data_IF_539715118173
#
_entry.id   IF_539715118173
#
_cell.length_a   1.000
_cell.length_b   1.000
_cell.length_c   1.000
_cell.angle_alpha   90.00
_cell.angle_beta   90.00
_cell.angle_gamma   90.00
#
_symmetry.space_group_name_H-M   'P 1'
#
loop_
_entity.id
_entity.type
_entity.pdbx_description
1 polymer ?
#
# COMPACT_ATOMS: atom_id res chain seq x y z
N UNK A 1 13.69 5.60 -17.25
CA UNK A 1 13.97 6.22 -16.00
C UNK A 1 13.01 7.04 -15.48
N UNK A 2 13.56 7.11 -14.05
CA UNK A 2 12.23 7.67 -12.82
C UNK A 2 12.59 9.26 -13.31
N UNK A 3 11.75 10.37 -12.82
CA UNK A 3 11.34 11.07 -13.10
C UNK A 3 11.47 11.67 -11.55
N UNK A 4 12.26 12.85 -11.62
CA UNK A 4 13.03 13.54 -10.57
C UNK A 4 12.29 14.58 -9.80
N UNK A 5 12.16 14.85 -8.69
CA UNK A 5 10.81 15.89 -8.15
C UNK A 5 11.47 16.13 -6.93
N UNK A 6 11.08 17.46 -6.58
CA UNK A 6 12.26 18.45 -5.47
C UNK A 6 10.99 18.20 -4.25
N UNK A 7 11.27 17.64 -3.35
CA UNK A 7 10.15 18.09 -2.07
C UNK A 7 10.36 19.65 -2.12
N UNK A 8 8.91 20.03 -1.34
CA UNK A 8 8.42 21.11 -1.63
C UNK A 8 8.70 22.26 0.11
N UNK A 9 9.31 21.27 0.79
CA UNK A 9 10.12 21.61 2.30
C UNK A 9 11.67 21.51 2.35
N UNK A 10 11.98 21.87 3.31
CA UNK A 10 13.29 21.99 3.89
C UNK A 10 13.05 20.56 4.67
N UNK A 11 12.03 20.40 5.33
CA UNK A 11 11.92 18.69 5.98
C UNK A 11 10.52 18.42 6.77
N UNK A 12 10.28 17.48 6.30
CA UNK A 12 8.87 16.82 6.72
C UNK A 12 9.00 15.85 7.82
N UNK A 13 8.31 15.26 8.29
CA UNK A 13 8.59 14.10 9.33
C UNK A 13 6.96 13.55 9.70
N UNK A 14 6.72 12.54 9.30
CA UNK A 14 5.79 11.98 9.23
C UNK A 14 5.44 10.69 10.37
N UNK A 15 4.72 10.58 11.42
CA UNK A 15 4.27 9.66 12.13
C UNK A 15 3.92 8.68 11.75
N UNK A 16 4.29 7.70 11.78
CA UNK A 16 4.02 6.29 11.14
C UNK A 16 2.18 5.75 11.93
N UNK A 17 1.45 5.60 11.50
CA UNK A 17 -0.09 5.35 12.02
C UNK A 17 -0.21 3.54 11.70
N UNK A 18 -1.03 3.40 12.92
CA UNK A 18 -0.64 1.97 12.41
C UNK A 18 -1.74 1.22 11.91
N UNK A 19 -1.06 0.48 10.86
CA UNK A 19 -1.88 0.21 9.56
C UNK A 19 -3.65 -0.69 9.78
N UNK A 20 -4.48 -0.20 9.09
CA UNK A 20 -6.02 -0.64 9.43
C UNK A 20 -6.53 -0.28 8.10
N UNK A 21 -7.58 -1.34 7.96
CA UNK A 21 -8.12 -0.78 6.93
C UNK A 21 -9.06 0.30 6.80
N UNK A 22 -9.54 0.68 7.71
CA UNK A 22 -10.14 2.06 7.71
C UNK A 22 -9.82 3.34 7.53
N UNK A 23 -8.41 3.38 8.13
CA UNK A 23 -6.95 4.03 7.83
C UNK A 23 -6.69 3.81 6.17
N UNK A 24 -6.66 2.77 5.69
CA UNK A 24 -5.87 2.62 4.85
C UNK A 24 -6.77 2.32 3.01
N UNK A 25 -8.20 2.19 3.52
CA UNK A 25 -9.16 2.42 2.67
C UNK A 25 -8.92 3.46 1.02
N UNK A 26 -8.46 4.75 1.47
CA UNK A 26 -8.60 5.55 0.10
C UNK A 26 -7.40 5.30 -0.59
N UNK A 27 -6.39 4.08 -0.16
CA UNK A 27 -4.72 3.51 -1.15
C UNK A 27 -5.49 2.32 -1.27
N UNK A 28 -5.97 1.18 -0.73
CA UNK A 28 -5.88 0.17 -1.24
C UNK A 28 -6.83 -0.89 0.42
N UNK A 29 -6.35 -2.05 0.17
CA UNK A 29 -6.95 -2.61 1.03
C UNK A 29 -6.03 -3.80 2.03
N UNK A 30 -6.35 -3.63 3.40
CA UNK A 30 -5.53 -4.42 4.42
C UNK A 30 -5.89 -6.01 4.35
N UNK A 31 -5.18 -6.61 4.39
CA UNK A 31 -5.71 -7.92 3.87
C UNK A 31 -5.46 -8.79 5.22
N UNK A 32 -5.44 -8.98 6.39
CA UNK A 32 -5.97 -9.71 7.41
C UNK A 32 -7.11 -10.56 7.70
N UNK A 33 -7.00 -11.22 8.89
CA UNK A 33 -8.03 -11.88 9.74
C UNK A 33 -9.03 -11.03 10.50
N UNK A 34 -10.16 -10.45 10.43
CA UNK A 34 -11.11 -9.88 10.27
C UNK A 34 -12.01 -10.03 11.75
N UNK A 35 -12.01 -11.06 12.42
CA UNK A 35 -12.08 -11.83 13.33
C UNK A 35 -11.01 -12.28 14.25
N UNK A 36 -9.90 -11.80 15.04
CA UNK A 36 -9.00 -12.68 15.32
C UNK A 36 -9.74 -14.04 16.43
N UNK A 37 -10.72 -13.53 17.27
CA UNK A 37 -11.11 -14.26 17.93
C UNK A 37 -12.22 -15.52 17.86
N UNK A 38 -12.74 -15.45 16.53
CA UNK A 38 -13.56 -16.75 16.08
C UNK A 38 -13.16 -17.60 15.42
N UNK A 39 -13.33 -18.61 16.81
CA UNK A 39 -12.73 -20.17 16.19
C UNK A 39 -13.82 -20.88 15.17
N UNK A 40 -13.88 -21.10 14.17
CA UNK A 40 -14.57 -21.88 13.34
C UNK A 40 -15.22 -23.41 14.31
N UNK A 41 -16.69 -23.17 14.18
CA UNK A 41 -16.62 -24.80 14.34
C UNK A 41 -18.33 -25.45 13.64
N UNK A 42 -18.46 -27.10 13.39
CA UNK A 42 -19.45 -27.12 12.62
C UNK A 42 -20.84 -26.78 13.59
N UNK A 43 -21.09 -26.45 14.59
CA UNK A 43 -21.74 -25.78 15.77
C UNK A 43 -22.07 -24.01 15.50
N UNK A 44 -21.36 -23.72 14.74
CA UNK A 44 -21.77 -22.13 14.42
C UNK A 44 -22.91 -21.67 13.57
N UNK A 45 -23.96 -21.02 14.23
CA UNK A 45 -24.99 -20.84 13.26
C UNK A 45 -25.21 -19.54 12.71
N UNK A 46 -24.41 -18.18 13.40
CA UNK A 46 -24.16 -17.47 12.73
C UNK A 46 -22.62 -16.90 12.33
N UNK A 47 -22.68 -17.12 10.73
CA UNK A 47 -21.20 -16.55 10.20
C UNK A 47 -20.95 -14.84 9.83
N UNK A 48 -20.23 -14.43 9.92
CA UNK A 48 -20.55 -13.39 9.36
C UNK A 48 -20.29 -12.63 8.17
N UNK A 49 -21.16 -11.68 7.85
CA UNK A 49 -21.63 -11.44 6.75
C UNK A 49 -21.01 -11.58 5.50
N UNK A 50 -20.15 -11.89 5.38
CA UNK A 50 -18.65 -11.50 4.16
C UNK A 50 -18.31 -13.11 4.24
N UNK A 51 -18.64 -13.78 5.22
CA UNK A 51 -18.04 -15.41 5.27
C UNK A 51 -19.08 -16.56 4.62
N UNK A 52 -18.70 -17.70 4.46
CA UNK A 52 -19.34 -18.72 4.36
C UNK A 52 -18.39 -20.15 5.17
N UNK A 53 -19.23 -20.82 5.94
CA UNK A 53 -18.72 -21.97 6.25
C UNK A 53 -18.12 -22.84 5.36
N UNK A 54 -17.08 -23.42 5.63
CA UNK A 54 -16.30 -24.61 4.56
C UNK A 54 -15.34 -25.62 5.42
N UNK A 55 -14.78 -26.63 5.02
CA UNK A 55 -14.71 -28.08 5.30
C UNK A 55 -15.31 -28.51 6.27
N UNK A 56 -16.98 -28.52 6.40
CA UNK A 56 -17.44 -29.53 7.30
C UNK A 56 -17.63 -28.16 8.63
N UNK A 57 -17.39 -27.07 8.37
CA UNK A 57 -17.60 -26.31 9.64
C UNK A 57 -16.34 -25.90 10.39
N UNK A 58 -15.25 -26.80 9.94
CA UNK A 58 -13.63 -26.25 10.48
C UNK A 58 -12.68 -25.43 9.96
N UNK A 59 -13.50 -24.68 9.29
CA UNK A 59 -12.92 -23.65 8.43
C UNK A 59 -13.87 -21.99 8.36
N UNK A 60 -13.99 -20.85 8.14
CA UNK A 60 -14.34 -19.90 7.68
C UNK A 60 -13.96 -18.83 6.47
N UNK A 61 -14.73 -19.21 5.70
CA UNK A 61 -13.79 -18.86 4.33
C UNK A 61 -14.04 -16.87 3.91
N UNK A 62 -13.50 -16.14 4.36
CA UNK A 62 -13.93 -14.42 4.13
C UNK A 62 -13.70 -14.45 2.36
N UNK A 63 -15.03 -14.07 1.56
CA UNK A 63 -14.77 -13.90 0.51
C UNK A 63 -14.15 -12.36 0.10
N UNK A 64 -14.14 -12.45 -1.02
CA UNK A 64 -13.37 -10.87 -1.54
C UNK A 64 -12.92 -9.89 -0.66
N UNK A 65 -11.76 -10.86 -0.43
CA UNK A 65 -10.99 -10.05 0.78
C UNK A 65 -9.71 -9.02 0.55
N UNK A 66 -9.91 -9.16 -1.49
CA UNK A 66 -8.78 -8.17 -1.93
C UNK A 66 -10.07 -7.94 -3.45
N UNK A 67 -9.11 -7.24 -4.47
CA UNK A 67 -9.90 -6.93 -5.57
C UNK A 67 -8.14 -7.30 -6.76
N UNK A 68 -8.14 -8.14 -7.24
CA UNK A 68 -7.18 -7.98 -8.36
C UNK A 68 -7.90 -7.51 -9.49
N UNK A 69 -6.90 -6.22 -10.21
CA UNK A 69 -7.32 -5.24 -11.10
C UNK A 69 -6.32 -5.48 -12.15
N UNK A 70 -6.66 -6.06 -13.55
CA UNK A 70 -5.87 -5.92 -14.88
C UNK A 70 -6.25 -4.49 -15.61
N UNK A 71 -5.68 -3.65 -16.20
CA UNK A 71 -6.37 -2.58 -17.35
C UNK A 71 -5.21 -2.45 -18.32
N UNK A 72 -4.30 -3.83 -18.43
CA UNK A 72 -3.21 -3.24 -19.80
C UNK A 72 -4.45 -3.25 -20.78
N UNK A 73 -5.20 -3.70 -21.21
CA UNK A 73 -6.19 -3.82 -22.52
C UNK A 73 -6.66 -2.16 -22.42
N UNK A 74 -6.64 -1.34 -21.47
CA UNK A 74 -7.44 -0.34 -21.39
C UNK A 74 -6.26 0.56 -22.46
N UNK A 75 -5.87 0.60 -23.24
CA UNK A 75 -4.59 1.55 -24.22
C UNK A 75 -3.45 1.39 -23.85
N UNK A 76 -2.72 0.46 -23.00
CA UNK A 76 -1.26 0.44 -23.28
C UNK A 76 -0.60 0.62 -25.01
N UNK A 77 0.49 1.69 -24.65
CA UNK A 77 1.27 1.74 -25.88
C UNK A 77 1.58 0.65 -26.45
N UNK A 78 2.10 -0.47 -25.76
CA UNK A 78 2.77 -1.80 -26.15
C UNK A 78 1.91 -2.33 -27.19
N UNK A 79 0.35 -2.31 -26.48
CA UNK A 79 -0.29 -3.49 -26.55
C UNK A 79 -0.33 -5.00 -26.73
N UNK A 80 0.45 -5.13 -25.55
CA UNK A 80 1.58 -6.38 -25.09
C UNK A 80 0.05 -6.89 -24.34
N UNK A 81 -0.09 -8.30 -24.29
CA UNK A 81 -1.11 -8.56 -23.18
C UNK A 81 -0.05 -8.60 -21.67
N UNK A 82 -1.36 -8.83 -20.70
CA UNK A 82 -0.69 -9.03 -19.04
C UNK A 82 -0.85 -9.61 -18.66
N UNK A 83 -0.04 -10.77 -17.54
CA UNK A 83 -0.27 -11.95 -17.31
C UNK A 83 -0.73 -11.32 -15.65
N UNK A 84 -1.51 -12.49 -14.96
CA UNK A 84 -1.35 -12.47 -13.36
C UNK A 84 0.81 -13.08 -13.24
N UNK A 85 1.11 -12.46 -12.49
CA UNK A 85 2.33 -13.04 -12.12
C UNK A 85 2.32 -12.89 -9.93
N UNK A 86 3.39 -13.79 -9.92
CA UNK A 86 3.80 -13.55 -8.72
C UNK A 86 4.91 -14.03 -8.29
N UNK A 87 5.43 -13.22 -7.76
CA UNK A 87 7.27 -13.26 -7.28
C UNK A 87 7.39 -12.91 -6.13
N UNK A 88 8.64 -12.89 -5.55
CA UNK A 88 9.27 -13.33 -4.23
C UNK A 88 10.03 -12.12 -3.83
N UNK A 89 9.85 -11.25 -3.00
CA UNK A 89 10.50 -10.39 -2.40
C UNK A 89 11.20 -10.54 -0.60
N UNK A 90 12.35 -10.85 -1.22
CA UNK A 90 13.30 -11.30 0.09
C UNK A 90 13.84 -9.48 0.76
N UNK A 91 12.79 -9.15 1.75
CA UNK A 91 13.71 -7.98 1.88
C UNK A 91 14.31 -7.33 3.57
N UNK A 92 15.36 -6.85 2.83
CA UNK A 92 16.18 -6.91 4.14
C UNK A 92 15.83 -5.30 5.27
N UNK A 93 16.02 -5.49 6.61
CA UNK A 93 15.69 -4.03 6.85
C UNK A 93 16.77 -3.17 6.49
N UNK A 94 15.83 -1.68 6.48
CA UNK A 94 16.44 -0.40 5.95
C UNK A 94 17.33 0.26 7.27
N UNK A 95 18.33 0.78 7.01
CA UNK A 95 19.06 1.66 8.33
C UNK A 95 18.33 2.44 8.51
N UNK A 96 17.74 3.12 9.94
CA UNK A 96 17.50 4.35 9.78
C UNK A 96 18.47 5.50 10.36
N UNK A 97 17.62 6.56 10.47
CA UNK A 97 19.06 7.54 10.62
C UNK A 97 18.73 7.82 12.59
N UNK A 98 19.15 8.28 13.03
CA UNK A 98 18.89 8.43 14.50
C UNK A 98 17.53 9.21 14.68
N UNK A 99 16.90 8.49 16.03
CA UNK A 99 15.97 9.24 16.52
C UNK A 99 15.78 10.70 16.90
N UNK A 100 14.82 11.37 17.17
CA UNK A 100 14.21 12.81 17.33
C UNK A 100 13.94 12.98 18.93
N UNK A 101 13.70 11.52 19.25
CA UNK A 101 12.61 11.35 20.93
C UNK A 101 12.71 10.65 21.36
N UNK A 102 12.14 10.56 22.68
CA UNK A 102 11.91 9.39 23.25
C UNK A 102 11.12 8.67 22.63
N UNK A 103 10.81 7.01 22.05
CA UNK A 103 9.93 6.27 22.11
C UNK A 103 9.68 5.95 20.03
N UNK A 104 11.05 6.46 19.66
CA UNK A 104 11.24 6.43 18.35
C UNK A 104 12.45 5.79 18.36
N UNK A 105 12.42 4.69 17.53
CA UNK A 105 13.63 3.59 17.33
C UNK A 105 14.38 4.36 16.00
N UNK A 106 13.99 5.13 14.99
CA UNK A 106 14.96 5.76 14.40
C UNK A 106 14.02 6.77 13.14
N UNK A 107 14.35 7.28 11.91
CA UNK A 107 14.20 7.97 10.71
C UNK A 107 14.29 7.17 9.41
N UNK A 108 12.90 6.74 9.01
CA UNK A 108 13.39 6.34 7.65
C UNK A 108 13.36 7.67 6.52
N UNK A 109 13.82 7.69 6.06
CA UNK A 109 14.34 9.05 4.70
C UNK A 109 13.52 8.63 3.35
N UNK A 110 12.31 8.69 2.79
CA UNK A 110 11.60 8.28 1.63
C UNK A 110 12.47 9.17 0.84
N UNK A 111 12.91 8.15 -0.40
CA UNK A 111 13.65 8.74 -1.64
C UNK A 111 13.06 8.64 -2.98
N UNK A 112 12.34 7.68 -2.37
CA UNK A 112 11.26 6.86 -4.15
C UNK A 112 9.56 6.90 -3.68
N UNK A 113 9.15 7.25 -4.83
CA UNK A 113 7.56 6.73 -4.69
C UNK A 113 7.55 5.85 -5.99
N UNK A 114 6.90 4.78 -6.35
CA UNK A 114 6.41 4.09 -7.47
C UNK A 114 4.76 3.92 -7.82
N UNK A 115 4.59 3.59 -8.83
CA UNK A 115 3.26 3.25 -9.28
C UNK A 115 3.29 2.17 -10.29
N UNK A 116 1.87 1.20 -10.17
CA UNK A 116 1.78 0.26 -11.35
C UNK A 116 0.32 0.70 -11.66
N UNK A 117 0.39 1.48 -12.86
CA UNK A 117 -0.81 2.51 -13.58
C UNK A 117 -1.55 1.34 -13.90
N UNK A 118 -1.53 0.43 -14.51
CA UNK A 118 -2.40 -0.39 -14.88
C UNK A 118 -2.53 -1.78 -14.21
N UNK A 119 -2.42 -1.74 -12.70
CA UNK A 119 -2.36 -3.42 -12.18
C UNK A 119 -3.09 -2.66 -10.60
N UNK A 120 -3.49 -3.37 -9.89
CA UNK A 120 -3.52 -3.34 -8.34
C UNK A 120 -2.05 -4.19 -7.98
N UNK A 121 -1.22 -3.89 -6.74
CA UNK A 121 -0.26 -4.92 -6.74
C UNK A 121 -0.55 -5.40 -4.63
N UNK A 122 -0.42 -6.22 -4.71
CA UNK A 122 -0.45 -6.87 -2.95
C UNK A 122 0.50 -7.73 -2.93
N UNK A 123 1.35 -7.17 -1.62
CA UNK A 123 2.21 -7.89 -0.85
C UNK A 123 1.59 -8.61 -0.06
N UNK A 124 2.24 -9.79 0.19
CA UNK A 124 1.82 -10.70 1.27
C UNK A 124 2.86 -11.49 2.08
N UNK A 125 2.96 -10.46 3.53
CA UNK A 125 4.34 -11.65 4.41
C UNK A 125 3.94 -12.94 4.59
N UNK A 126 4.86 -13.97 4.29
CA UNK A 126 5.16 -14.96 5.06
C UNK A 126 6.12 -15.22 6.31
N UNK A 127 5.21 -15.82 7.10
CA UNK A 127 5.72 -15.93 8.50
C UNK A 127 5.96 -14.34 9.10
N UNK A 128 5.33 -13.64 9.09
CA UNK A 128 5.23 -12.91 10.07
C UNK A 128 4.08 -12.20 10.91
N UNK A 129 4.43 -13.09 11.92
CA UNK A 129 3.92 -12.89 13.30
C UNK A 129 3.70 -11.73 13.97
N UNK A 130 2.24 -11.28 14.48
CA UNK A 130 2.78 -9.68 15.62
C UNK A 130 3.15 -10.36 16.81
N UNK A 131 3.58 -11.00 17.10
CA UNK A 131 4.62 -11.44 18.15
C UNK A 131 6.15 -11.14 18.09
N UNK A 132 6.62 -11.29 16.93
CA UNK A 132 7.59 -10.95 16.36
C UNK A 132 7.68 -9.55 15.74
N UNK A 133 6.99 -8.40 16.12
CA UNK A 133 6.88 -7.11 15.34
C UNK A 133 8.50 -6.18 15.69
N UNK A 134 9.05 -6.91 17.10
CA UNK A 134 10.04 -6.47 17.62
C UNK A 134 11.34 -6.65 16.31
N UNK A 135 11.12 -7.72 16.01
CA UNK A 135 12.19 -8.40 14.90
C UNK A 135 11.93 -7.79 13.14
N UNK A 136 10.77 -7.57 13.12
CA UNK A 136 10.82 -7.39 11.66
C UNK A 136 9.24 -6.99 11.93
N UNK A 137 9.11 -5.31 11.26
CA UNK A 137 7.70 -5.24 10.47
C UNK A 137 8.18 -4.29 9.55
N UNK A 138 6.95 -3.75 8.55
CA UNK A 138 7.06 -2.78 7.27
C UNK A 138 6.65 -1.72 7.52
N UNK A 139 6.73 -1.05 6.82
CA UNK A 139 6.06 -0.21 6.39
C UNK A 139 5.55 0.37 5.13
N UNK A 140 4.38 0.95 4.97
CA UNK A 140 3.58 1.25 4.17
C UNK A 140 3.39 2.46 3.39
N UNK A 141 3.90 3.43 2.63
CA UNK A 141 4.15 4.79 2.75
C UNK A 141 3.31 4.63 1.23
N UNK A 142 2.01 5.96 1.19
CA UNK A 142 1.00 6.18 -0.01
C UNK A 142 1.25 7.64 -0.10
N UNK A 143 1.13 7.67 -1.29
CA UNK A 143 0.47 9.35 -1.56
C UNK A 143 -0.65 9.28 -2.85
N UNK A 144 -1.25 10.26 -2.97
CA UNK A 144 -2.24 10.53 -3.78
C UNK A 144 -1.80 11.04 -4.69
N UNK A 145 -2.25 11.25 -6.48
CA UNK A 145 -1.50 12.11 -7.29
C UNK A 145 -2.13 13.60 -7.22
N UNK A 146 -1.01 14.46 -8.03
CA UNK A 146 -1.66 15.87 -8.09
C UNK A 146 -2.37 15.23 -9.55
N UNK A 147 -2.70 16.75 -10.02
CA UNK A 147 -3.45 16.57 -11.81
C UNK A 147 -2.09 16.78 -12.52
N UNK A 148 -2.52 16.28 -13.79
CA UNK A 148 -1.52 16.11 -14.78
C UNK A 148 -0.55 17.21 -15.01
N UNK A 149 0.61 17.39 -15.35
CA UNK A 149 1.65 18.28 -15.82
C UNK A 149 2.87 17.82 -17.02
N UNK A 150 3.25 18.92 -17.16
CA UNK A 150 3.92 18.61 -18.41
C UNK A 150 5.51 17.50 -17.81
N UNK A 151 5.36 17.58 -16.77
CA UNK A 151 6.58 16.46 -15.86
C UNK A 151 6.24 15.05 -16.29
N UNK A 152 5.01 14.53 -16.09
CA UNK A 152 4.19 13.53 -16.52
C UNK A 152 3.98 12.86 -17.71
N UNK A 153 4.40 14.01 -18.45
CA UNK A 153 3.24 13.51 -20.65
C UNK A 153 3.87 12.36 -20.83
N UNK A 154 5.28 12.14 -21.00
CA UNK A 154 5.48 10.64 -21.65
C UNK A 154 5.09 9.35 -20.45
N UNK A 155 4.23 9.60 -19.61
CA UNK A 155 3.58 8.46 -18.68
C UNK A 155 2.63 7.87 -19.17
N UNK A 156 2.68 5.92 -19.31
CA UNK A 156 1.35 5.40 -19.87
C UNK A 156 0.31 5.73 -18.88
N UNK A 157 -1.45 5.39 -18.92
CA UNK A 157 -2.07 5.44 -18.01
C UNK A 157 -3.27 4.62 -18.85
N UNK A 158 -3.91 3.74 -18.35
CA UNK A 158 -5.13 3.52 -18.62
C UNK A 158 -5.91 5.04 -19.24
N UNK A 159 -6.43 4.50 -20.54
CA UNK A 159 -7.45 5.40 -21.35
C UNK A 159 -8.81 5.03 -20.38
N UNK A 160 -9.97 5.88 -20.39
CA UNK A 160 -10.87 5.92 -20.18
C UNK A 160 -11.74 4.74 -20.59
N UNK A 161 -12.74 4.11 -19.73
CA UNK A 161 -13.78 3.08 -19.78
C UNK A 161 -14.76 3.64 -20.65
N UNK A 162 -14.75 2.97 -21.80
CA UNK A 162 -15.94 2.98 -22.62
C UNK A 162 -17.99 3.17 -21.90
N UNK A 163 -17.78 4.58 -21.71
CA UNK A 163 -19.16 4.88 -21.14
C UNK A 163 -19.07 6.34 -20.43
N UNK A 164 -17.70 6.77 -20.40
CA UNK A 164 -17.65 8.82 -20.05
C UNK A 164 -17.00 8.52 -18.39
N UNK A 165 -16.88 6.86 -17.85
CA UNK A 165 -16.23 6.57 -16.55
C UNK A 165 -15.00 7.05 -16.88
N UNK A 166 -14.68 8.31 -16.28
CA UNK A 166 -12.98 9.21 -16.74
C UNK A 166 -12.31 8.25 -15.24
N UNK A 167 -11.27 8.02 -15.52
CA UNK A 167 -9.82 7.36 -14.63
C UNK A 167 -9.36 8.51 -14.52
N UNK A 168 -8.91 8.37 -13.25
CA UNK A 168 -7.91 9.62 -12.36
C UNK A 168 -6.60 10.06 -13.64
N UNK A 169 -6.14 8.97 -14.21
CA UNK A 169 -5.10 9.58 -15.37
C UNK A 169 -3.64 9.42 -14.47
N UNK A 170 -3.07 10.54 -15.29
CA UNK A 170 -1.45 10.46 -14.86
C UNK A 170 -1.54 11.81 -13.64
N UNK A 171 -0.83 12.37 -13.20
CA UNK A 171 -0.18 12.76 -12.32
C UNK A 171 1.13 12.23 -10.94
N UNK A 172 1.76 13.29 -11.00
CA UNK A 172 3.18 12.91 -10.00
C UNK A 172 2.58 12.60 -8.48
N UNK A 173 3.16 12.81 -7.33
CA UNK A 173 3.39 11.64 -5.84
C UNK A 173 2.83 13.77 -5.31
N UNK A 174 1.89 13.63 -4.60
CA UNK A 174 0.96 15.08 -4.00
C UNK A 174 1.72 14.90 -2.52
N UNK A 175 3.44 15.28 -2.61
CA UNK A 175 4.28 14.93 -1.28
C UNK A 175 3.27 15.77 -0.36
N UNK A 176 2.61 16.57 -0.01
CA UNK A 176 2.27 17.62 1.02
C UNK A 176 0.94 16.53 1.69
N UNK A 177 0.46 15.09 0.93
CA UNK A 177 -0.61 14.35 1.45
C UNK A 177 0.06 13.29 2.03
N UNK A 178 1.00 12.87 1.79
CA UNK A 178 1.78 11.11 2.03
C UNK A 178 1.60 10.86 2.92
N UNK A 179 0.94 9.74 3.48
CA UNK A 179 0.78 9.25 4.42
C UNK A 179 1.67 7.79 4.76
N UNK A 180 2.08 7.91 6.57
CA UNK A 180 2.76 6.41 6.54
C UNK A 180 2.19 5.61 7.09
N UNK A 181 1.76 4.10 7.05
CA UNK A 181 1.96 3.33 7.95
C UNK A 181 2.04 2.07 8.15
N UNK A 182 2.34 1.65 9.84
CA UNK A 182 3.26 0.75 9.99
C UNK A 182 2.35 -0.74 10.39
N UNK A 183 2.56 -1.62 9.53
CA UNK A 183 2.36 -3.71 9.90
C UNK A 183 3.11 -3.95 10.67
N UNK A 184 2.21 -4.68 12.18
CA UNK A 184 3.04 -5.36 13.21
C UNK A 184 3.21 -6.68 13.10
N UNK A 185 2.23 -7.14 11.70
CA UNK A 185 2.62 -8.14 11.40
C UNK A 185 0.95 -9.17 11.28
N UNK A 186 0.79 -10.67 10.45
CA UNK A 186 -0.92 -11.08 10.11
C UNK A 186 -1.34 -9.96 9.24
N UNK A 187 -0.81 -8.87 8.20
CA UNK A 187 -1.31 -7.96 7.92
C UNK A 187 -0.77 -8.23 6.20
N UNK A 188 -1.55 -8.10 5.50
CA UNK A 188 -0.92 -8.22 3.70
C UNK A 188 -1.38 -6.78 3.48
N UNK A 189 -0.91 -6.08 2.43
CA UNK A 189 -1.56 -4.41 1.43
C UNK A 189 -1.45 -4.75 0.22
N UNK A 190 -3.01 -4.58 -0.64
CA UNK A 190 -3.32 -4.05 -1.80
C UNK A 190 -3.03 -2.95 -2.20
N UNK A 191 -2.24 -2.53 -2.22
CA UNK A 191 -2.43 -1.20 -3.14
C UNK A 191 -3.69 -1.03 -4.40
N UNK A 192 -4.12 0.22 -4.36
CA UNK A 192 -4.87 -0.21 -5.52
C UNK A 192 -3.80 0.40 -6.90
N UNK A 193 -5.04 -0.01 -8.02
CA UNK A 193 -3.68 0.44 -9.35
C UNK A 193 -3.43 1.61 -9.27
N UNK A 194 -2.58 2.54 -10.16
CA UNK A 194 -2.55 3.83 -10.06
C UNK A 194 -3.82 5.37 -11.01
N UNK A 195 -4.87 4.83 -10.65
CA UNK A 195 -5.55 5.12 -11.63
C UNK A 195 -7.30 4.72 -11.30
N UNK A 196 -7.72 4.48 -9.65
CA UNK A 196 -9.10 4.47 -9.66
C UNK A 196 -9.50 5.60 -9.22
N UNK A 197 -10.76 5.96 -9.60
CA UNK A 197 -11.93 6.69 -9.64
C UNK A 197 -12.76 6.84 -8.54
N UNK A 198 -12.72 8.59 -8.23
CA UNK A 198 -13.97 8.92 -6.96
C UNK A 198 -15.37 9.03 -8.52
N UNK A 199 -16.41 7.77 -8.13
CA UNK A 199 -17.68 8.02 -8.63
C UNK A 199 -18.44 7.13 -7.12
N UNK A 200 -19.48 7.85 -7.14
CA UNK A 200 -20.57 7.32 -6.15
C UNK A 200 -21.06 6.43 -6.27
N UNK A 201 -20.67 4.94 -6.28
CA UNK A 201 -21.40 3.76 -5.89
C UNK A 201 -22.05 4.09 -4.34
N UNK A 202 -22.98 3.39 -4.20
CA UNK A 202 -23.57 3.25 -3.12
C UNK A 202 -22.48 3.07 -1.78
N UNK A 203 -22.42 3.25 -0.45
CA UNK A 203 -21.63 3.04 0.50
C UNK A 203 -20.77 1.69 0.53
N UNK A 204 -21.82 0.76 0.12
CA UNK A 204 -21.25 -0.73 0.50
C UNK A 204 -20.23 -0.91 -0.12
N UNK A 205 -19.94 -0.23 -1.65
CA UNK A 205 -18.85 -0.79 -2.43
C UNK A 205 -17.89 0.35 -3.05
N UNK A 206 -17.51 0.98 -2.26
CA UNK A 206 -16.55 2.09 -2.22
C UNK A 206 -15.13 1.33 -1.80
N UNK A 207 -14.39 0.67 -2.39
CA UNK A 207 -13.18 0.39 -2.26
C UNK A 207 -12.16 0.91 -2.14
N UNK A 208 -11.94 2.22 -2.91
CA UNK A 208 -10.96 3.57 -2.76
C UNK A 208 -11.13 4.70 -3.07
N UNK A 209 -10.31 5.62 -3.18
CA UNK A 209 -10.32 7.03 -3.23
C UNK A 209 -9.17 8.05 -4.18
N UNK A 210 -8.29 7.04 -4.53
CA UNK A 210 -7.41 8.08 -4.55
C UNK A 210 -6.51 6.92 -5.44
N UNK A 211 -5.67 7.86 -6.70
CA UNK A 211 -4.49 6.98 -7.44
C UNK A 211 -3.27 6.95 -6.77
N UNK A 212 -3.07 5.97 -6.34
CA UNK A 212 -2.00 5.49 -5.51
C UNK A 212 -0.40 5.42 -5.85
N UNK A 213 0.59 6.23 -5.46
CA UNK A 213 1.77 5.92 -5.60
C UNK A 213 1.92 5.44 -4.38
N UNK A 214 3.05 4.60 -4.27
CA UNK A 214 3.39 4.03 -2.79
C UNK A 214 5.27 3.85 -2.63
N UNK A 215 5.40 3.83 -1.83
CA UNK A 215 6.96 3.12 -1.68
C UNK A 215 7.33 1.57 -1.84
N UNK A 216 8.87 1.38 -2.30
CA UNK A 216 8.83 0.20 -2.07
C UNK A 216 8.93 -0.22 -1.24
N UNK A 217 8.90 -1.97 -0.61
CA UNK A 217 8.56 -2.24 0.33
C UNK A 217 10.16 -1.82 1.05
N UNK A 218 9.53 -1.34 2.46
CA UNK A 218 10.21 -0.72 3.66
C UNK A 218 10.24 -2.15 4.71
N UNK A 219 10.96 -2.93 5.15
CA UNK A 219 11.12 -3.77 6.17
C UNK A 219 12.24 -2.64 7.61
N UNK A 220 11.77 -3.08 8.61
CA UNK A 220 12.99 -2.79 9.73
C UNK A 220 12.31 -3.64 10.63
N UNK A 221 13.38 -3.66 11.51
CA UNK A 221 13.57 -5.05 12.68
C UNK A 221 15.06 -4.79 12.64
N UNK A 222 15.54 -6.14 12.89
CA UNK A 222 16.53 -7.21 12.84
C UNK A 222 16.23 -8.48 11.33
N UNK A 223 15.31 -8.51 11.34
CA UNK A 223 14.89 -9.45 10.01
C UNK A 223 14.81 -9.25 9.29
N UNK A 224 15.07 -10.16 7.60
CA UNK A 224 14.15 -9.76 6.60
C UNK A 224 12.82 -10.15 7.16
N UNK A 225 11.85 -9.44 5.66
CA UNK A 225 10.39 -10.00 5.41
C UNK A 225 10.49 -10.84 4.14
N UNK A 226 10.10 -11.96 4.08
CA UNK A 226 9.72 -12.28 2.37
C UNK A 226 8.18 -12.25 2.05
N UNK A 227 8.59 -11.26 0.94
CA UNK A 227 7.12 -11.04 0.38
C UNK A 227 6.35 -12.18 -0.71
N UNK A 228 5.76 -12.54 -0.81
CA UNK A 228 4.89 -13.14 -1.89
C UNK A 228 4.13 -11.82 -2.08
N UNK A 229 4.37 -11.78 -3.89
CA UNK A 229 3.85 -10.39 -4.57
C UNK A 229 3.21 -10.89 -5.41
N UNK A 230 1.83 -9.94 -5.85
CA UNK A 230 0.76 -10.67 -6.59
C UNK A 230 0.16 -9.35 -7.36
N UNK A 231 0.41 -9.87 -8.76
CA UNK A 231 0.06 -8.54 -9.66
C UNK A 231 -0.33 -9.08 -11.30
N UNK A 232 -0.24 -8.07 -12.47
CA UNK A 232 -0.66 -8.20 -13.38
C UNK A 232 0.57 -7.59 -14.09
N UNK A 233 1.17 -7.95 -14.98
CA UNK A 233 2.60 -7.63 -15.78
C UNK A 233 2.62 -8.11 -16.95
N UNK A 234 2.89 -6.99 -18.10
CA UNK A 234 3.14 -7.48 -19.61
C UNK A 234 4.67 -7.40 -19.76
N UNK A 235 5.23 -6.89 -19.10
CA UNK A 235 7.06 -7.31 -18.80
C UNK A 235 7.62 -5.65 -19.72
N UNK A 236 6.98 -4.67 -19.59
CA UNK A 236 7.26 -3.37 -20.27
C UNK A 236 7.47 -2.67 -19.37
N UNK A 237 8.77 -2.09 -19.27
CA UNK A 237 8.76 -1.51 -17.79
C UNK A 237 8.19 -0.53 -17.14
N UNK A 238 7.65 0.93 -18.32
CA UNK A 238 7.40 1.89 -18.18
C UNK A 238 5.55 2.02 -17.91
N UNK A 239 5.19 0.79 -18.62
CA UNK A 239 3.67 0.72 -18.59
C UNK A 239 3.40 -0.63 -17.07
N UNK A 240 4.38 -1.25 -16.71
CA UNK A 240 4.49 -2.18 -15.31
C UNK A 240 4.90 -1.17 -14.34
N UNK A 241 5.43 -0.56 -14.30
CA UNK A 241 6.20 0.58 -13.06
C UNK A 241 6.65 2.29 -13.48
N UNK A 242 6.43 2.75 -12.68
CA UNK A 242 7.15 4.12 -13.23
C UNK A 242 6.94 4.98 -11.70
N UNK A 243 8.73 5.18 -11.41
CA UNK A 243 9.24 5.95 -10.40
C UNK A 243 9.18 7.48 -10.59
N UNK A 244 9.24 7.76 -9.38
CA UNK A 244 9.53 9.09 -8.99
C UNK A 244 10.73 9.19 -7.60
N UNK A 245 11.93 10.00 -7.96
CA UNK A 245 13.08 9.90 -7.05
C UNK A 245 12.45 11.32 -6.85
N UNK A 246 12.94 11.18 -5.04
CA UNK A 246 13.33 12.48 -4.20
C UNK A 246 14.36 13.15 -5.05
N UNK A 247 14.49 14.75 -4.89
CA UNK A 247 15.94 14.76 -5.09
C UNK A 247 16.69 15.07 -3.98
N UNK A 248 17.69 14.62 -4.01
CA UNK A 248 18.56 14.92 -2.22
C UNK A 248 19.42 15.99 -2.32
N UNK A 249 19.63 16.75 -3.42
CA UNK A 249 20.05 18.15 -3.45
C UNK A 249 19.99 19.33 -3.25
N UNK A 250 18.57 19.55 -2.77
CA UNK A 250 17.79 20.94 -2.67
C UNK A 250 17.27 20.91 -1.57
N UNK A 251 18.26 20.31 -0.72
CA UNK A 251 17.94 20.38 0.74
C UNK A 251 16.54 19.73 1.56
N UNK A 252 15.78 19.37 0.66
CA UNK A 252 14.63 18.70 1.36
C UNK A 252 14.31 17.57 1.74
N UNK A 253 13.69 17.26 2.75
CA UNK A 253 13.89 15.40 3.12
C UNK A 253 12.31 15.30 3.82
N UNK A 254 12.14 13.78 3.52
CA UNK A 254 10.34 13.46 4.04
C UNK A 254 11.35 12.38 4.52
N UNK A 255 11.22 12.36 5.90
CA UNK A 255 11.38 10.96 6.73
C UNK A 255 9.65 10.52 7.54
N UNK A 256 9.76 9.42 7.77
CA UNK A 256 9.02 9.02 8.25
C UNK A 256 9.52 8.27 9.54
N UNK A 257 9.22 8.82 11.17
CA UNK A 257 8.83 8.12 12.09
C UNK A 257 8.68 6.69 12.82
N UNK A 258 9.74 5.99 13.03
CA UNK A 258 9.59 4.89 13.10
C UNK A 258 8.96 4.52 14.58
N UNK A 259 7.88 4.09 15.46
CA UNK A 259 7.76 4.16 16.79
C UNK A 259 8.42 2.44 17.24
N UNK A 260 8.80 3.09 18.55
CA UNK A 260 9.35 1.68 19.53
C UNK A 260 7.93 1.05 19.85
N UNK A 261 7.89 0.19 20.13
CA UNK A 261 7.54 -1.36 20.46
C UNK A 261 6.88 -0.97 22.12
N UNK A 262 5.41 -1.01 21.62
CA UNK A 262 4.66 -1.23 23.19
C UNK A 262 3.97 -0.28 23.78
N UNK A 263 3.82 1.08 23.49
CA UNK A 263 3.32 2.54 23.55
C UNK A 263 2.29 3.17 22.95
N UNK A 264 1.12 1.98 21.56
CA UNK A 264 0.33 2.50 21.20
C UNK A 264 -0.63 1.68 21.87
N UNK A 265 -0.71 1.08 22.55
CA UNK A 265 -1.98 0.45 23.65
C UNK A 265 -2.35 1.71 24.34
N UNK A 266 -1.33 2.92 24.78
CA UNK A 266 -1.73 3.49 26.25
C UNK A 266 -2.51 5.05 25.73
N UNK A 267 -2.06 4.84 24.39
CA UNK A 267 -2.24 6.36 23.71
C UNK A 267 -3.19 6.65 22.91
N UNK A 268 -4.71 5.45 23.17
CA UNK A 268 -6.10 5.37 22.94
C UNK A 268 -6.84 5.44 24.55
N UNK A 269 -6.00 5.14 25.35
CA UNK A 269 -7.12 4.89 26.65
C UNK A 269 -7.25 6.39 27.06
N UNK A 270 -6.40 7.97 26.63
CA UNK A 270 -6.54 9.20 26.91
C UNK A 270 -6.93 9.83 26.17
N UNK A 271 -7.71 9.92 25.54
CA UNK A 271 -9.48 10.24 24.47
C UNK A 271 -10.40 10.35 24.88
N UNK A 272 -10.64 11.18 26.33
CA UNK A 272 -11.81 11.59 26.99
C UNK A 272 -12.47 12.73 26.14
#
# INVERSE_FOLDING_TARGET
MPVRIAFPLLEAVLEADRLSQDTFSPFGTVIENPDRSLVPSPRMREVPPNATQANQGSALKYLDVTQMRNMYDLGTPSKKAAKAVMNMFICAPRTLLPPHGPHINGLFPVEILERHPYTTQTFIPLGLSQSEADQARYLVIVAPSLDPSPADEGFPTPSDLAGGDQLPGRGLPDLTKVKAFIAYGSQAVTYGAGTWQVNRLPLSTLFYAYPVLHAPMVVVGKKPIDFVVVQFANGIAIEDCQEAELETGGGGRLLVEIPTIGLQDDRRLFRL
#
